data_IF_812326731617
#
_entry.id   IF_812326731617
#
_cell.length_a   1.000
_cell.length_b   1.000
_cell.length_c   1.000
_cell.angle_alpha   90.00
_cell.angle_beta   90.00
_cell.angle_gamma   90.00
#
_symmetry.space_group_name_H-M   'P 1'
#
loop_
_entity.id
_entity.type
_entity.pdbx_description
1 polymer ?
#
# COMPACT_ATOMS: atom_id res chain seq x y z
N UNK A 1 -7.62 8.27 1.24
CA UNK A 1 -8.96 8.87 0.16
C UNK A 1 -8.14 10.30 -0.31
N UNK A 2 -7.90 11.08 0.76
CA UNK A 2 -7.24 12.47 0.00
C UNK A 2 -5.89 12.50 -1.31
N UNK A 3 -5.02 11.41 -1.26
CA UNK A 3 -3.97 11.30 -2.09
C UNK A 3 -4.27 10.55 -3.22
N UNK A 4 -5.92 9.72 -3.10
CA UNK A 4 -6.27 9.03 -4.39
C UNK A 4 -7.35 9.92 -5.28
N UNK A 5 -7.88 10.71 -4.83
CA UNK A 5 -8.65 11.67 -5.45
C UNK A 5 -7.50 12.75 -5.93
N UNK A 6 -6.88 13.22 -5.43
CA UNK A 6 -5.71 14.15 -6.34
C UNK A 6 -4.65 13.66 -6.62
N UNK A 7 -4.21 12.81 -6.56
CA UNK A 7 -3.13 11.97 -6.97
C UNK A 7 -3.32 11.51 -8.46
N UNK A 8 -1.59 11.46 -9.23
CA UNK A 8 -1.76 10.99 -10.30
C UNK A 8 -1.12 9.22 -10.13
N UNK A 9 -1.07 8.38 -11.02
CA UNK A 9 -0.65 7.63 -10.59
C UNK A 9 -0.28 6.85 -12.15
N UNK A 10 0.43 5.84 -12.01
CA UNK A 10 1.27 5.15 -13.19
C UNK A 10 0.09 4.46 -13.94
N UNK A 11 0.54 4.19 -15.37
CA UNK A 11 -0.61 3.57 -16.22
C UNK A 11 -0.04 2.73 -17.01
N UNK A 12 0.92 3.39 -18.17
CA UNK A 12 1.96 2.33 -19.22
C UNK A 12 3.44 2.76 -18.44
N UNK A 13 3.86 1.45 -19.19
CA UNK A 13 5.24 1.33 -18.47
C UNK A 13 6.22 2.21 -19.84
N UNK A 14 6.82 3.42 -19.96
CA UNK A 14 7.84 4.08 -20.95
C UNK A 14 8.71 3.37 -21.28
N UNK A 15 9.51 3.47 -20.38
CA UNK A 15 11.04 3.15 -20.44
C UNK A 15 11.66 2.02 -18.66
N UNK A 16 13.00 1.64 -19.05
CA UNK A 16 13.71 0.89 -17.77
C UNK A 16 14.20 1.30 -18.16
N UNK A 17 15.40 1.80 -17.08
CA UNK A 17 16.63 1.83 -17.91
C UNK A 17 17.76 1.61 -16.14
N UNK A 18 18.66 0.81 -16.26
CA UNK A 18 19.69 0.20 -15.55
C UNK A 18 20.82 1.16 -15.60
N UNK A 19 20.90 1.82 -14.45
CA UNK A 19 21.71 3.23 -14.34
C UNK A 19 21.32 4.47 -14.96
N UNK A 20 21.63 5.30 -13.94
CA UNK A 20 20.82 6.74 -15.19
C UNK A 20 21.78 7.74 -13.92
N UNK A 21 21.86 8.84 -14.78
CA UNK A 21 21.79 10.56 -14.06
C UNK A 21 20.92 11.00 -13.72
N UNK A 22 21.24 12.24 -12.36
CA UNK A 22 20.37 12.67 -11.91
C UNK A 22 19.20 13.28 -13.04
N UNK A 23 19.90 13.73 -13.67
CA UNK A 23 19.01 14.90 -14.73
C UNK A 23 18.41 14.15 -15.64
N UNK A 24 18.29 12.80 -16.13
CA UNK A 24 17.67 11.76 -16.80
C UNK A 24 16.24 11.50 -15.59
N UNK A 25 16.43 11.72 -14.58
CA UNK A 25 15.55 11.04 -13.60
C UNK A 25 14.31 12.43 -13.51
N UNK A 26 14.80 13.58 -13.32
CA UNK A 26 13.92 14.90 -13.22
C UNK A 26 13.77 14.92 -14.45
N UNK A 27 13.91 14.76 -15.86
CA UNK A 27 13.16 15.03 -16.97
C UNK A 27 12.13 13.65 -16.89
N UNK A 28 12.16 12.27 -16.34
CA UNK A 28 11.03 11.16 -16.69
C UNK A 28 10.05 11.77 -15.45
N UNK A 29 10.74 12.26 -14.10
CA UNK A 29 9.63 12.87 -13.27
C UNK A 29 8.83 13.76 -13.85
N UNK A 30 9.42 14.91 -14.76
CA UNK A 30 8.20 15.99 -15.09
C UNK A 30 7.07 15.76 -16.19
N UNK A 31 7.67 14.22 -16.76
CA UNK A 31 6.47 13.75 -18.14
C UNK A 31 5.48 13.00 -17.22
N UNK A 32 5.82 12.14 -16.31
CA UNK A 32 5.19 11.59 -15.72
C UNK A 32 5.89 10.35 -14.12
N UNK A 33 5.17 9.25 -13.89
CA UNK A 33 5.41 8.50 -12.68
C UNK A 33 6.69 7.86 -12.98
N UNK A 34 7.54 8.01 -12.10
CA UNK A 34 9.01 7.16 -11.63
C UNK A 34 8.65 6.36 -10.75
N UNK A 35 9.81 5.25 -10.91
CA UNK A 35 10.49 4.26 -9.41
C UNK A 35 11.60 4.46 -10.08
N UNK A 36 12.40 4.68 -9.07
CA UNK A 36 13.86 4.28 -8.67
C UNK A 36 14.10 3.79 -7.25
N UNK A 37 15.06 2.78 -8.12
CA UNK A 37 15.93 2.38 -6.79
C UNK A 37 17.38 3.23 -6.82
N UNK A 38 17.50 3.88 -5.63
CA UNK A 38 18.58 4.90 -5.35
C UNK A 38 19.49 4.32 -4.13
N UNK A 39 20.39 4.86 -4.15
CA UNK A 39 21.27 5.11 -2.94
C UNK A 39 20.96 6.78 -2.63
N UNK A 40 20.55 6.50 -1.31
CA UNK A 40 20.14 7.93 -0.59
C UNK A 40 21.26 8.13 0.88
N UNK A 41 21.28 9.51 0.50
CA UNK A 41 22.46 10.17 1.67
C UNK A 41 21.56 11.54 2.63
N UNK A 42 21.49 10.55 3.28
CA UNK A 42 19.99 11.52 4.78
C UNK A 42 20.66 12.24 5.85
N UNK A 43 20.39 12.82 6.69
CA UNK A 43 19.89 12.59 8.08
C UNK A 43 18.84 12.71 8.92
N UNK A 44 17.98 12.94 7.64
CA UNK A 44 16.52 12.83 8.31
C UNK A 44 15.79 11.37 8.03
N UNK A 45 14.88 10.98 8.88
CA UNK A 45 14.13 10.00 8.98
C UNK A 45 13.04 9.92 7.67
N UNK A 46 13.06 9.99 6.01
CA UNK A 46 12.31 10.55 5.27
C UNK A 46 12.01 9.61 4.44
N UNK A 47 12.55 8.64 4.06
CA UNK A 47 12.61 7.64 3.44
C UNK A 47 12.38 6.43 3.69
N UNK A 48 11.55 5.27 3.09
CA UNK A 48 11.17 3.80 3.96
C UNK A 48 12.48 3.13 3.28
N UNK A 49 13.04 2.32 4.22
CA UNK A 49 13.72 1.01 3.82
C UNK A 49 12.94 -0.03 4.45
N UNK A 50 12.74 -1.23 3.92
CA UNK A 50 12.58 -2.39 4.28
C UNK A 50 13.40 -3.40 5.16
N UNK A 51 13.90 -3.25 5.98
CA UNK A 51 14.88 -4.49 6.82
C UNK A 51 14.19 -5.38 7.56
N UNK A 52 14.43 -6.56 7.53
CA UNK A 52 13.82 -8.02 7.96
C UNK A 52 12.47 -7.93 7.87
N UNK A 53 12.13 -7.88 6.97
CA UNK A 53 10.26 -7.68 6.94
C UNK A 53 9.52 -6.46 7.72
N UNK A 54 10.35 -5.48 8.40
CA UNK A 54 9.72 -4.45 8.67
C UNK A 54 10.34 -2.95 8.51
N UNK A 55 9.67 -2.35 8.10
CA UNK A 55 9.43 -0.91 7.28
C UNK A 55 10.02 -0.27 8.18
N UNK A 56 10.86 0.77 8.30
CA UNK A 56 11.71 1.12 8.75
C UNK A 56 12.45 3.16 8.18
N UNK A 57 12.90 3.68 8.87
CA UNK A 57 12.91 5.23 7.99
C UNK A 57 14.42 5.49 8.75
N UNK A 58 15.64 5.06 7.91
CA UNK A 58 16.94 5.39 8.51
C UNK A 58 17.62 6.41 8.27
N UNK A 59 18.62 7.06 9.03
CA UNK A 59 19.18 8.47 8.41
C UNK A 59 20.61 7.40 7.73
N UNK A 60 21.12 8.32 7.44
CA UNK A 60 22.89 8.04 6.39
C UNK A 60 22.74 7.49 5.24
N UNK A 61 23.74 6.43 4.61
CA UNK A 61 23.61 6.23 3.44
C UNK A 61 23.23 4.43 3.16
N UNK A 62 21.98 4.54 2.64
CA UNK A 62 21.24 3.43 1.84
C UNK A 62 20.79 3.18 0.61
N UNK A 63 20.52 1.97 0.06
CA UNK A 63 19.58 1.66 -1.01
C UNK A 63 18.37 1.30 -0.80
N UNK A 64 17.56 2.37 -1.40
CA UNK A 64 16.07 1.94 -1.39
C UNK A 64 15.44 2.12 -2.79
N UNK A 65 13.79 2.25 -2.42
CA UNK A 65 13.00 2.21 -3.44
C UNK A 65 12.25 3.10 -3.55
N UNK A 66 11.88 4.36 -4.06
CA UNK A 66 11.16 5.53 -4.45
C UNK A 66 10.23 5.67 -5.26
N UNK A 67 9.18 6.25 -5.18
CA UNK A 67 8.29 6.59 -5.97
C UNK A 67 7.89 8.38 -6.24
N UNK A 68 7.14 8.71 -7.20
CA UNK A 68 7.38 9.71 -7.61
C UNK A 68 7.66 11.04 -6.75
N UNK A 69 7.21 11.34 -5.29
CA UNK A 69 7.12 12.11 -4.51
C UNK A 69 7.76 12.52 -3.95
N UNK A 70 8.35 10.71 -3.14
CA UNK A 70 9.58 10.62 -2.64
C UNK A 70 11.14 11.13 -3.32
N UNK A 71 11.12 10.88 -4.57
CA UNK A 71 11.89 10.76 -5.26
C UNK A 71 12.00 12.28 -5.60
N UNK A 72 11.00 13.01 -5.94
CA UNK A 72 11.23 14.41 -6.59
C UNK A 72 11.72 15.27 -4.99
N UNK A 73 10.97 15.05 -3.70
CA UNK A 73 11.37 15.49 -2.74
C UNK A 73 13.28 15.19 -2.07
N UNK A 74 13.86 13.78 -2.30
CA UNK A 74 14.96 13.64 -2.52
C UNK A 74 16.08 14.13 -3.46
N UNK A 75 15.51 14.50 -4.94
CA UNK A 75 16.12 15.53 -5.54
C UNK A 75 16.32 16.73 -5.08
N UNK A 76 15.31 17.33 -4.63
CA UNK A 76 15.32 18.67 -3.97
C UNK A 76 16.04 19.00 -3.29
N UNK A 77 15.94 17.95 -2.33
CA UNK A 77 16.77 17.90 -0.98
C UNK A 77 18.62 17.53 -0.88
N UNK A 78 18.95 17.10 -2.61
CA UNK A 78 20.34 16.78 -2.64
C UNK A 78 20.63 15.21 -2.05
N UNK A 79 19.42 15.12 -1.64
CA UNK A 79 19.66 13.34 -1.27
C UNK A 79 19.93 12.12 -2.15
N UNK A 80 19.57 12.31 -3.34
CA UNK A 80 20.21 11.00 -4.09
C UNK A 80 21.86 11.69 -4.61
N UNK A 81 21.95 10.12 -3.58
CA UNK A 81 24.05 10.05 -4.19
C UNK A 81 23.79 9.57 -5.39
N UNK A 82 23.10 8.31 -5.98
CA UNK A 82 23.04 7.46 -7.04
C UNK A 82 22.23 6.67 -7.39
N UNK A 83 21.87 6.86 -8.59
CA UNK A 83 20.29 6.01 -9.41
C UNK A 83 21.09 4.76 -9.91
N UNK A 84 20.56 3.74 -9.42
CA UNK A 84 20.71 1.97 -9.79
C UNK A 84 19.96 1.93 -11.02
N UNK A 85 18.63 2.23 -10.89
CA UNK A 85 17.84 1.73 -11.55
C UNK A 85 16.67 2.63 -11.36
N UNK A 86 15.74 2.85 -13.14
CA UNK A 86 14.48 3.73 -12.75
C UNK A 86 13.63 2.90 -14.14
N UNK A 87 12.57 2.90 -13.59
CA UNK A 87 11.12 2.39 -14.70
C UNK A 87 10.24 3.99 -14.44
N UNK A 88 9.96 3.99 -15.68
CA UNK A 88 9.03 5.46 -15.66
C UNK A 88 7.71 5.19 -16.73
N UNK A 89 6.76 6.06 -16.28
CA UNK A 89 5.43 5.41 -16.98
C UNK A 89 4.88 6.85 -16.98
N UNK A 90 3.67 6.97 -18.04
CA UNK A 90 2.55 7.71 -18.34
C UNK A 90 1.94 7.54 -17.02
N UNK A 91 1.06 9.17 -16.77
CA UNK A 91 0.47 9.19 -15.79
C UNK A 91 -0.67 9.60 -15.70
N UNK A 92 -1.72 9.30 -15.33
CA UNK A 92 -3.16 9.74 -14.83
C UNK A 92 -4.15 9.77 -13.62
N UNK A 93 -4.93 10.36 -13.76
CA UNK A 93 -6.13 10.62 -12.03
C UNK A 93 -7.23 9.32 -11.98
N UNK A 94 -6.27 7.85 -11.72
CA UNK A 94 -6.86 7.00 -11.82
C UNK A 94 -8.37 7.00 -10.98
N UNK A 95 -8.76 7.70 -9.39
CA UNK A 95 -8.81 7.45 -8.60
C UNK A 95 -10.24 8.50 -8.48
N UNK A 96 -9.55 9.82 -8.83
CA UNK A 96 -10.74 10.85 -8.85
C UNK A 96 -11.96 10.81 -9.00
N UNK A 97 -12.89 10.22 -9.85
CA UNK A 97 -13.96 9.94 -9.92
C UNK A 97 -14.27 9.14 -9.00
N UNK A 98 -13.54 7.90 -8.50
CA UNK A 98 -14.33 6.64 -7.63
C UNK A 98 -14.42 7.82 -6.03
N UNK A 99 -13.38 8.17 -5.78
CA UNK A 99 -13.55 9.01 -4.31
C UNK A 99 -14.76 10.02 -4.56
N UNK A 100 -14.78 10.79 -5.72
CA UNK A 100 -16.06 11.54 -5.96
C UNK A 100 -17.19 11.33 -5.41
N UNK A 101 -17.68 9.82 -6.23
CA UNK A 101 -18.90 8.86 -6.23
C UNK A 101 -18.70 8.41 -4.25
N UNK A 102 -17.85 7.80 -4.10
CA UNK A 102 -18.01 7.41 -2.71
C UNK A 102 -17.71 7.72 -1.87
N UNK A 103 -17.18 8.81 -1.37
CA UNK A 103 -16.89 9.52 0.00
C UNK A 103 -17.96 10.35 0.18
N UNK A 104 -18.71 10.97 -0.49
CA UNK A 104 -19.93 11.97 -0.20
C UNK A 104 -21.10 10.71 0.32
N UNK A 105 -21.02 9.37 -0.10
CA UNK A 105 -21.85 8.42 0.30
C UNK A 105 -21.39 8.06 1.12
N UNK A 106 -20.54 7.86 1.77
CA UNK A 106 -19.89 7.61 3.41
C UNK A 106 -20.15 9.00 4.42
N UNK A 107 -19.85 10.02 3.91
CA UNK A 107 -20.75 11.34 5.01
C UNK A 107 -21.80 11.22 5.16
N UNK A 108 -22.97 11.15 4.34
CA UNK A 108 -24.31 10.95 3.91
C UNK A 108 -24.70 9.55 5.34
N UNK A 109 -24.50 8.62 4.81
CA UNK A 109 -24.80 7.50 5.92
C UNK A 109 -24.21 7.80 7.16
N UNK A 110 -23.05 8.19 7.44
CA UNK A 110 -22.56 8.08 8.67
C UNK A 110 -23.51 9.90 9.70
N UNK A 111 -24.50 10.25 8.31
CA UNK A 111 -24.90 11.85 8.86
C UNK A 111 -26.36 11.00 9.19
N UNK A 112 -27.09 9.70 8.55
CA UNK A 112 -28.30 9.31 8.68
C UNK A 112 -27.97 8.29 9.82
N UNK A 113 -26.77 7.84 10.66
CA UNK A 113 -26.40 7.30 11.74
C UNK A 113 -26.46 5.43 10.81
N UNK A 114 -26.53 5.29 9.53
CA UNK A 114 -26.14 3.91 9.01
C UNK A 114 -25.00 3.60 9.12
N UNK A 115 -24.52 2.99 10.14
CA UNK A 115 -22.91 2.28 10.69
C UNK A 115 -22.38 1.38 9.57
N UNK A 116 -23.65 -0.03 9.28
CA UNK A 116 -23.76 -0.76 8.09
C UNK A 116 -22.92 0.01 7.34
N UNK A 117 -23.62 0.69 6.19
CA UNK A 117 -23.22 1.24 5.18
C UNK A 117 -22.07 2.28 5.43
N UNK A 118 -22.09 3.14 6.26
CA UNK A 118 -20.87 3.57 6.73
C UNK A 118 -19.64 2.86 6.72
N UNK A 119 -19.54 1.68 7.26
CA UNK A 119 -18.57 0.84 7.14
C UNK A 119 -18.04 0.07 6.18
N UNK A 120 -19.04 -0.43 5.15
CA UNK A 120 -19.19 -0.69 3.95
C UNK A 120 -18.26 0.03 3.02
N UNK A 121 -18.62 1.35 2.49
CA UNK A 121 -18.35 2.39 2.22
C UNK A 121 -16.65 2.45 2.70
N UNK A 122 -16.89 3.10 3.93
CA UNK A 122 -15.24 3.06 4.25
C UNK A 122 -14.16 2.12 3.81
N UNK A 123 -14.65 0.79 4.14
CA UNK A 123 -13.57 -0.60 3.52
C UNK A 123 -13.73 -0.67 2.18
N UNK A 124 -14.36 0.26 0.83
CA UNK A 124 -14.75 0.09 -0.18
C UNK A 124 -13.10 0.84 -0.57
N UNK A 125 -13.41 2.12 0.07
CA UNK A 125 -12.68 3.41 -0.43
C UNK A 125 -11.10 2.85 0.26
N UNK A 126 -10.88 2.30 1.23
CA UNK A 126 -9.52 1.88 1.72
C UNK A 126 -9.09 0.84 1.07
N UNK A 127 -9.75 -0.06 0.54
CA UNK A 127 -9.33 -1.79 -0.17
C UNK A 127 -9.03 -1.45 -1.55
N UNK A 128 -8.91 -0.76 -2.36
CA UNK A 128 -8.90 -0.38 -3.74
C UNK A 128 -8.06 -0.19 -4.27
N UNK A 129 -6.85 0.46 -3.23
CA UNK A 129 -5.37 0.54 -3.62
C UNK A 129 -4.75 -0.76 -3.07
N UNK A 130 -5.16 -1.66 -2.26
CA UNK A 130 -4.51 -2.48 -1.75
C UNK A 130 -4.70 -3.76 -2.98
N UNK A 131 -5.94 -3.59 -3.52
CA UNK A 131 -6.11 -4.60 -4.36
C UNK A 131 -5.15 -4.50 -5.35
N UNK A 132 -4.43 -4.02 -5.97
CA UNK A 132 -3.46 -3.13 -7.15
C UNK A 132 -1.31 -4.06 -6.43
N UNK A 133 -1.84 -3.67 -5.00
CA UNK A 133 -0.84 -4.56 -4.78
C UNK A 133 -0.64 -6.34 -4.12
N UNK A 134 -1.83 -6.74 -4.14
CA UNK A 134 -2.25 -7.96 -4.15
C UNK A 134 -1.38 -9.11 -4.51
N UNK A 135 -0.94 -10.03 -4.04
CA UNK A 135 -0.28 -10.95 -4.48
C UNK A 135 -1.87 -12.18 -4.82
N UNK A 136 -1.56 -12.55 -5.68
CA UNK A 136 -2.33 -13.96 -6.05
C UNK A 136 -2.31 -15.16 -4.59
N UNK A 137 -3.56 -15.67 -4.43
CA UNK A 137 -3.80 -16.47 -3.17
C UNK A 137 -3.83 -17.68 -3.94
N UNK A 138 -2.97 -18.95 -3.79
CA UNK A 138 -3.58 -20.28 -4.16
C UNK A 138 -4.80 -20.84 -3.54
N UNK A 139 -5.48 -20.94 -4.28
CA UNK A 139 -6.71 -21.85 -3.89
C UNK A 139 -6.38 -23.24 -3.98
N UNK A 140 -6.19 -23.51 -2.62
CA UNK A 140 -5.87 -25.25 -2.21
C UNK A 140 -7.30 -25.90 -2.67
N UNK A 141 -8.08 -25.53 -1.85
CA UNK A 141 -9.57 -25.98 -1.71
C UNK A 141 -10.99 -25.34 -1.54
N UNK A 142 -11.84 -25.13 -2.21
CA UNK A 142 -13.34 -24.96 -2.57
C UNK A 142 -14.26 -26.25 -2.42
N UNK A 143 -15.23 -26.32 -1.38
CA UNK A 143 -16.12 -27.32 -1.01
C UNK A 143 -17.32 -26.89 0.03
N UNK A 144 -18.34 -27.61 0.04
CA UNK A 144 -18.88 -27.38 0.94
C UNK A 144 -19.02 -26.85 2.31
N UNK A 145 -19.28 -26.01 3.09
CA UNK A 145 -18.97 -25.48 4.79
C UNK A 145 -18.87 -26.80 5.66
N UNK A 146 -18.82 -27.44 6.22
CA UNK A 146 -18.74 -28.61 7.30
C UNK A 146 -19.42 -27.79 8.73
N UNK A 147 -19.27 -26.40 8.34
CA UNK A 147 -19.74 -25.75 9.55
C UNK A 147 -20.81 -24.99 9.73
N UNK A 148 -21.35 -24.64 7.94
CA UNK A 148 -22.37 -23.89 8.01
C UNK A 148 -22.31 -22.59 7.80
N UNK A 149 -22.54 -21.71 6.88
CA UNK A 149 -23.82 -20.64 5.98
C UNK A 149 -22.83 -19.31 6.92
N UNK A 150 -21.87 -19.29 7.43
CA UNK A 150 -21.15 -17.97 8.17
C UNK A 150 -20.15 -17.73 7.14
N UNK A 151 -20.09 -16.08 7.22
CA UNK A 151 -18.78 -15.58 6.87
C UNK A 151 -17.82 -15.90 7.73
N UNK A 152 -16.51 -16.87 8.04
CA UNK A 152 -15.84 -16.90 9.01
C UNK A 152 -14.71 -15.62 9.02
N UNK A 153 -14.66 -15.07 10.30
CA UNK A 153 -13.38 -14.41 10.18
C UNK A 153 -12.05 -15.11 9.69
N UNK A 154 -10.84 -14.42 8.79
CA UNK A 154 -9.62 -15.10 8.48
C UNK A 154 -9.10 -15.99 9.33
N UNK A 155 -8.82 -17.42 9.69
CA UNK A 155 -8.02 -18.05 10.47
C UNK A 155 -6.68 -18.58 9.71
N UNK A 156 -5.97 -18.25 10.10
CA UNK A 156 -4.33 -19.08 9.92
C UNK A 156 -4.62 -20.46 10.25
N UNK A 157 -4.41 -21.41 9.33
CA UNK A 157 -4.32 -23.00 10.15
C UNK A 157 -3.38 -23.66 9.40
N UNK A 158 -2.88 -24.48 10.14
CA UNK A 158 -1.72 -25.48 10.07
C UNK A 158 -2.35 -26.38 9.24
N UNK A 159 -1.76 -26.61 8.03
CA UNK A 159 -1.64 -27.51 7.13
C UNK A 159 -2.34 -28.90 7.45
N UNK A 160 -1.55 -29.50 9.01
CA UNK A 160 -2.08 -30.58 9.48
C UNK A 160 -3.60 -30.66 9.85
N UNK A 161 -3.98 -29.75 10.56
CA UNK A 161 -5.48 -29.16 10.70
C UNK A 161 -6.27 -29.41 9.48
N UNK A 162 -6.03 -29.25 8.31
CA UNK A 162 -6.71 -29.40 7.24
C UNK A 162 -6.75 -30.73 6.54
N UNK A 163 -5.98 -31.63 6.86
CA UNK A 163 -5.84 -33.13 6.95
C UNK A 163 -7.27 -34.07 7.60
N UNK A 164 -7.17 -33.42 9.18
CA UNK A 164 -8.21 -33.78 9.92
C UNK A 164 -9.45 -33.52 9.38
N UNK A 165 -10.00 -32.51 8.83
CA UNK A 165 -11.01 -31.57 8.36
C UNK A 165 -11.32 -32.45 7.17
N UNK A 166 -10.01 -31.98 6.02
CA UNK A 166 -10.83 -32.48 4.37
C UNK A 166 -9.66 -34.02 4.37
N UNK A 167 -9.12 -34.89 4.85
CA UNK A 167 -8.37 -36.02 4.69
C UNK A 167 -8.28 -36.26 3.20
N UNK A 168 -8.81 -36.38 2.46
CA UNK A 168 -9.07 -36.62 0.88
C UNK A 168 -8.43 -35.54 0.17
N UNK A 169 -7.97 -34.30 0.97
CA UNK A 169 -7.19 -33.25 -0.13
C UNK A 169 -6.14 -32.67 -0.13
N UNK A 170 -5.70 -32.88 0.96
CA UNK A 170 -3.93 -33.12 0.74
C UNK A 170 -3.39 -34.48 1.81
N UNK A 171 -2.83 -34.54 1.16
CA UNK A 171 -1.97 -35.82 1.79
C UNK A 171 -0.99 -35.06 2.34
N UNK A 172 -0.08 -36.09 3.16
CA UNK A 172 1.05 -36.06 3.08
C UNK A 172 2.63 -35.36 2.74
N UNK A 173 1.97 -36.47 1.95
CA UNK A 173 3.20 -36.68 0.90
C UNK A 173 2.58 -35.01 -0.44
N UNK A 174 1.85 -35.01 -0.26
CA UNK A 174 1.45 -33.67 -1.38
C UNK A 174 1.84 -32.05 -0.18
N UNK A 175 1.41 -32.49 0.89
CA UNK A 175 1.84 -31.59 1.67
C UNK A 175 3.86 -30.67 1.93
N UNK A 176 4.29 -31.91 1.99
CA UNK A 176 5.89 -32.13 1.58
C UNK A 176 6.55 -31.09 0.35
N UNK A 177 5.67 -31.59 -1.27
CA UNK A 177 5.50 -31.01 -2.01
C UNK A 177 5.31 -29.86 -2.76
N UNK A 178 4.49 -29.02 -1.43
CA UNK A 178 3.84 -27.97 -1.75
C UNK A 178 4.37 -26.42 -1.05
N UNK A 179 5.18 -25.19 -1.34
CA UNK A 179 5.61 -24.43 -0.19
C UNK A 179 4.58 -23.76 0.20
N UNK A 180 3.60 -24.04 0.79
CA UNK A 180 2.55 -23.38 1.72
C UNK A 180 3.31 -22.47 2.70
N UNK A 181 2.54 -20.98 2.44
CA UNK A 181 3.21 -19.88 3.59
C UNK A 181 2.15 -19.51 3.65
N UNK A 182 1.26 -19.33 5.06
CA UNK A 182 -0.16 -18.43 5.49
C UNK A 182 -1.13 -19.14 4.41
N UNK A 183 -1.32 -20.24 4.96
CA UNK A 183 -3.01 -21.07 4.95
C UNK A 183 -3.54 -19.96 5.35
N UNK A 184 -4.99 -19.65 4.71
CA UNK A 184 -6.34 -19.05 5.40
C UNK A 184 -7.24 -20.01 4.91
N UNK A 185 -8.08 -19.81 5.80
CA UNK A 185 -9.55 -20.39 5.61
C UNK A 185 -11.10 -19.87 6.37
N UNK A 186 -11.84 -19.40 5.18
CA UNK A 186 -12.95 -18.77 5.26
C UNK A 186 -14.01 -19.43 4.52
N UNK A 187 -15.25 -18.88 5.13
CA UNK A 187 -16.41 -19.91 4.57
C UNK A 187 -17.18 -18.85 4.12
N UNK A 188 -18.37 -18.68 3.11
CA UNK A 188 -19.11 -17.49 3.17
C UNK A 188 -20.56 -18.45 2.30
N UNK A 189 -21.37 -18.23 2.28
CA UNK A 189 -22.78 -18.91 2.18
C UNK A 189 -22.80 -20.51 1.60
N UNK A 190 -22.08 -21.17 2.60
CA UNK A 190 -22.25 -22.50 2.50
C UNK A 190 -20.75 -23.22 1.79
N UNK A 191 -19.78 -22.15 1.09
CA UNK A 191 -18.99 -22.61 0.43
C UNK A 191 -17.76 -22.03 1.46
N UNK A 192 -16.90 -23.13 1.61
CA UNK A 192 -15.67 -24.09 2.35
C UNK A 192 -14.69 -23.37 1.32
N UNK A 193 -13.64 -22.15 2.02
CA UNK A 193 -12.72 -22.06 0.70
C UNK A 193 -11.24 -21.97 1.41
N UNK A 194 -10.15 -22.40 1.05
CA UNK A 194 -8.33 -22.33 1.60
C UNK A 194 -7.86 -21.82 0.32
N UNK A 195 -7.44 -21.08 0.91
CA UNK A 195 -6.40 -19.89 0.11
C UNK A 195 -4.77 -20.20 0.81
N UNK A 196 -3.75 -20.53 0.31
CA UNK A 196 -2.51 -19.94 0.57
C UNK A 196 -1.61 -19.15 -0.09
N UNK A 197 -0.46 -18.45 0.74
CA UNK A 197 0.52 -17.52 -0.54
C UNK A 197 1.63 -19.07 -0.61
N UNK A 198 2.15 -18.55 -2.35
CA UNK A 198 2.89 -19.75 -2.50
C UNK A 198 4.50 -18.34 -2.59
N UNK A 199 5.61 -19.35 -1.95
CA UNK A 199 6.78 -18.10 -2.17
C UNK A 199 7.35 -18.16 -4.04
N UNK A 200 8.16 -17.11 -3.65
CA UNK A 200 8.25 -16.53 -5.24
C UNK A 200 6.95 -16.50 -6.45
N UNK A 201 6.09 -15.69 -5.47
CA UNK A 201 4.66 -15.75 -6.46
C UNK A 201 4.72 -14.42 -7.28
N UNK A 202 3.67 -14.63 -8.32
CA UNK A 202 3.30 -13.99 -9.39
C UNK A 202 2.69 -13.02 -8.67
N UNK A 203 2.25 -11.89 -9.54
CA UNK A 203 1.23 -11.01 -9.16
C UNK A 203 0.29 -11.36 -9.59
N UNK A 204 -1.30 -11.21 -8.93
CA UNK A 204 -2.69 -11.37 -8.98
C UNK A 204 -3.05 -10.87 -10.25
N UNK A 205 -4.20 -10.97 -10.80
CA UNK A 205 -4.40 -11.24 -12.70
C UNK A 205 -4.93 -9.40 -12.90
N UNK A 206 -5.35 -8.47 -11.31
CA UNK A 206 -5.51 -7.09 -11.13
C UNK A 206 -4.23 -6.22 -10.77
N UNK A 207 -3.08 -7.40 -10.43
CA UNK A 207 -2.28 -6.32 -9.47
C UNK A 207 -1.69 -5.34 -10.53
N UNK A 208 -1.46 -4.24 -9.66
CA UNK A 208 -0.60 -2.87 -11.07
C UNK A 208 0.53 -2.66 -9.40
N UNK A 209 1.35 -3.32 -8.62
CA UNK A 209 1.77 -2.80 -7.70
C UNK A 209 2.80 -1.68 -7.95
N UNK A 210 3.57 -0.18 -9.19
CA UNK A 210 3.41 0.39 -9.33
C UNK A 210 2.26 1.35 -8.64
N UNK A 211 1.02 1.13 -8.65
CA UNK A 211 -0.24 1.80 -8.49
C UNK A 211 -0.34 2.11 -6.84
N UNK A 212 -0.34 0.93 -6.49
CA UNK A 212 -0.21 0.90 -4.81
C UNK A 212 1.30 1.45 -4.19
N UNK A 213 2.27 1.05 -4.57
CA UNK A 213 3.23 1.94 -4.12
C UNK A 213 3.64 3.43 -4.29
N UNK A 214 2.66 3.98 -5.60
CA UNK A 214 2.55 5.58 -5.34
C UNK A 214 1.59 5.92 -4.53
N UNK A 215 0.50 5.37 -4.15
CA UNK A 215 -0.74 5.72 -3.33
C UNK A 215 0.26 6.02 -1.77
N UNK A 216 0.54 4.61 -1.53
CA UNK A 216 1.62 4.96 -0.39
C UNK A 216 2.82 5.70 -0.19
N UNK A 217 3.39 5.85 -1.18
CA UNK A 217 4.26 6.91 -1.43
C UNK A 217 3.80 8.16 -1.14
N UNK A 218 2.78 8.53 -1.72
CA UNK A 218 1.88 9.86 -1.31
C UNK A 218 1.43 10.47 -0.33
N UNK A 219 0.56 9.44 -0.08
CA UNK A 219 0.17 9.25 1.88
C UNK A 219 1.48 9.79 2.66
N UNK A 220 2.81 9.06 2.41
CA UNK A 220 3.58 9.30 3.62
C UNK A 220 4.52 10.75 3.02
N UNK A 221 4.32 11.32 2.06
CA UNK A 221 5.37 12.33 1.81
C UNK A 221 4.31 13.24 2.34
N UNK A 222 3.17 13.44 2.01
CA UNK A 222 1.86 14.29 2.85
C UNK A 222 2.31 14.27 4.29
N UNK A 223 1.97 12.90 5.16
CA UNK A 223 2.31 13.07 6.60
C UNK A 223 3.86 13.18 6.67
N UNK A 224 4.67 13.16 5.87
CA UNK A 224 5.94 14.17 6.29
C UNK A 224 6.30 15.50 6.22
N UNK A 225 5.81 15.61 5.12
CA UNK A 225 4.78 17.49 4.98
C UNK A 225 4.47 18.01 6.15
N UNK A 226 3.66 17.09 6.81
CA UNK A 226 2.94 18.09 8.10
C UNK A 226 3.49 17.64 9.28
N UNK A 227 4.44 16.51 9.67
CA UNK A 227 5.67 16.58 10.90
C UNK A 227 6.52 17.90 10.48
N UNK A 228 6.81 17.97 9.47
CA UNK A 228 8.11 19.45 9.33
C UNK A 228 7.42 20.56 9.02
N UNK A 229 6.17 20.77 9.02
CA UNK A 229 5.06 22.29 9.25
C UNK A 229 4.59 22.27 10.58
N UNK A 230 5.07 21.48 11.26
CA UNK A 230 4.71 21.37 12.85
C UNK A 230 6.26 21.49 13.58
N UNK A 231 7.48 21.10 12.31
CA UNK A 231 8.63 20.57 13.56
C UNK A 231 8.35 19.02 14.12
N UNK A 232 9.84 18.44 13.66
CA UNK A 232 9.79 17.03 13.84
C UNK A 232 9.82 16.99 15.60
N UNK A 233 9.75 17.65 16.18
CA UNK A 233 10.53 17.89 17.84
C UNK A 233 9.36 17.83 18.59
N UNK A 234 8.14 18.03 18.08
CA UNK A 234 7.17 18.62 18.52
C UNK A 234 5.37 17.36 18.05
N UNK A 235 6.36 16.19 17.43
CA UNK A 235 5.22 15.29 17.23
C UNK A 235 5.79 14.86 18.02
N UNK A 236 4.33 13.98 18.47
CA UNK A 236 4.02 13.12 20.21
C UNK A 236 4.09 11.11 19.35
N UNK A 237 3.23 11.36 18.16
CA UNK A 237 3.29 10.19 17.72
C UNK A 237 2.83 10.08 16.26
N UNK A 238 3.03 9.34 15.28
CA UNK A 238 2.35 9.24 13.65
C UNK A 238 1.84 7.60 13.45
N UNK A 239 0.99 7.27 12.88
CA UNK A 239 0.99 6.36 12.61
C UNK A 239 -0.25 6.09 10.22
N UNK A 240 0.36 5.73 10.01
CA UNK A 240 0.20 5.81 8.58
C UNK A 240 -0.72 7.00 8.08
N UNK A 241 -1.88 7.37 8.59
CA UNK A 241 -2.35 8.76 8.12
C UNK A 241 -3.18 9.53 9.07
N UNK A 242 -2.54 9.63 10.30
CA UNK A 242 -2.51 10.19 11.46
C UNK A 242 -1.04 10.62 12.39
N UNK A 243 -1.63 11.73 13.00
CA UNK A 243 -0.43 12.70 13.23
C UNK A 243 -1.14 13.01 14.96
N UNK A 244 -0.52 12.80 15.80
CA UNK A 244 -0.54 13.21 17.67
C UNK A 244 0.58 14.61 17.51
N UNK A 245 -0.09 15.92 18.04
CA UNK A 245 0.61 17.05 18.03
C UNK A 245 0.09 17.22 19.15
N UNK A 246 1.03 18.48 20.20
CA UNK A 246 0.44 19.24 20.85
C UNK A 246 -0.56 20.57 20.41
N UNK A 247 -1.80 20.81 21.34
CA UNK A 247 -3.10 21.73 20.89
C UNK A 247 -2.16 23.23 20.10
N UNK A 248 -1.26 23.50 20.95
CA UNK A 248 -0.58 24.88 20.78
C UNK A 248 0.88 24.98 19.23
N UNK A 249 0.69 23.78 18.27
CA UNK A 249 0.81 23.66 17.23
C UNK A 249 -0.10 23.27 16.17
N UNK A 250 -1.49 23.18 16.26
CA UNK A 250 -2.32 23.14 15.56
C UNK A 250 -2.33 24.24 14.47
N UNK A 251 -1.95 25.37 14.80
CA UNK A 251 -2.05 26.62 13.89
C UNK A 251 -1.03 26.66 13.33
N UNK A 252 0.17 25.67 12.81
CA UNK A 252 1.09 25.67 11.95
C UNK A 252 0.48 24.41 10.95
N UNK A 253 0.09 23.76 11.34
CA UNK A 253 -0.54 22.38 10.55
C UNK A 253 -2.06 23.02 9.57
N UNK A 254 -3.06 23.94 10.26
CA UNK A 254 -3.72 24.56 9.60
C UNK A 254 -3.48 25.21 8.30
N UNK A 255 -2.59 25.70 8.63
CA UNK A 255 -2.09 26.84 6.91
C UNK A 255 -1.79 25.75 5.69
N UNK A 256 -1.61 24.49 6.08
CA UNK A 256 -1.48 23.29 4.62
C UNK A 256 -2.36 22.45 4.94
N UNK A 257 -2.92 22.27 6.07
CA UNK A 257 -4.53 21.41 5.33
C UNK A 257 -5.29 21.97 4.62
N UNK A 258 -5.57 23.14 4.23
CA UNK A 258 -6.18 23.92 2.81
C UNK A 258 -5.88 23.40 1.65
N UNK A 259 -4.57 22.69 1.52
CA UNK A 259 -4.51 22.49 -0.03
C UNK A 259 -4.67 21.07 -0.19
N UNK A 260 -5.44 20.06 0.80
CA UNK A 260 -5.45 18.50 0.68
C UNK A 260 -7.14 18.38 1.75
N UNK A 261 -7.90 19.15 1.70
CA UNK A 261 -9.25 19.32 2.15
C UNK A 261 -9.89 18.54 0.87
N UNK A 262 -10.74 17.46 1.26
CA UNK A 262 -11.61 17.02 0.45
C UNK A 262 -12.97 17.58 0.70
#
# INVERSE_FOLDING_TARGET
>A
PAVMANGVYPVKLTSWKRTGAAAALEQRLAAGCVMAEVVIRTSSPAYPLRHNGKLCFPTGEFTTILCTDSLKYALQQGHVHKVNQYLAFTAAPLFSSWVDEFYPLKARYKAEGNEVWEKAIKLLLNSLYGKFGEKRALEIFRGPDPERDFMRANTIVDIPTLEDKFPWTLTAEFQKQLPYVNAQEWSFLGTYCITADVPGREEGPMSMVPVAAHVTDQARQLLWRYMLAVGLENVLYCDTDSLIIEEQHLSRLAAHLHETEL
#
